data_IF_514118756470
#
_entry.id   IF_514118756470
#
_cell.length_a   1.000
_cell.length_b   1.000
_cell.length_c   1.000
_cell.angle_alpha   90.00
_cell.angle_beta   90.00
_cell.angle_gamma   90.00
#
_symmetry.space_group_name_H-M   'P 1'
#
loop_
_entity.id
_entity.type
_entity.pdbx_description
1 polymer ?
#
# COMPACT_ATOMS: atom_id res chain seq x y z
N UNK A 1 38.21 19.16 -19.56
CA UNK A 1 37.43 19.06 -18.41
C UNK A 1 36.78 17.69 -17.89
N UNK A 2 37.62 17.17 -16.58
CA UNK A 2 37.42 16.17 -16.05
C UNK A 2 36.51 16.27 -14.87
N UNK A 3 34.97 15.38 -15.23
CA UNK A 3 34.17 15.50 -14.66
C UNK A 3 34.29 14.50 -13.02
N UNK A 4 34.49 15.57 -12.39
CA UNK A 4 34.19 14.71 -10.81
C UNK A 4 34.08 13.30 -10.56
N UNK A 5 34.52 12.69 -10.53
CA UNK A 5 33.96 10.85 -10.51
C UNK A 5 33.15 10.69 -8.94
N UNK A 6 32.70 11.56 -8.95
CA UNK A 6 31.39 11.93 -7.37
C UNK A 6 30.80 9.84 -7.73
N UNK A 7 31.19 9.32 -6.71
CA UNK A 7 30.18 8.50 -6.39
C UNK A 7 29.10 7.82 -6.82
N UNK A 8 28.16 7.72 -7.41
CA UNK A 8 26.84 7.73 -8.22
C UNK A 8 26.14 7.58 -7.13
N UNK A 9 25.04 8.55 -6.22
CA UNK A 9 24.81 7.88 -5.00
C UNK A 9 23.36 6.96 -5.26
N UNK A 10 23.18 6.33 -3.99
CA UNK A 10 21.82 5.58 -4.21
C UNK A 10 20.75 6.22 -4.57
N UNK A 11 20.62 7.30 -3.72
CA UNK A 11 19.38 8.11 -3.85
C UNK A 11 19.29 8.88 -5.35
N UNK A 12 20.37 8.93 -6.63
CA UNK A 12 20.30 9.20 -7.90
C UNK A 12 19.60 7.93 -8.71
N UNK A 13 19.54 7.13 -8.62
CA UNK A 13 18.92 6.03 -9.15
C UNK A 13 17.93 5.86 -8.46
N UNK A 14 17.65 5.60 -7.08
CA UNK A 14 15.93 5.81 -6.72
C UNK A 14 15.11 7.03 -7.44
N UNK A 15 15.54 7.96 -7.38
CA UNK A 15 15.08 9.20 -8.11
C UNK A 15 14.63 8.67 -9.44
N UNK A 16 15.58 7.87 -10.46
CA UNK A 16 15.98 7.65 -11.55
C UNK A 16 14.64 6.93 -11.82
N UNK A 17 14.53 5.95 -11.02
CA UNK A 17 13.53 5.04 -11.14
C UNK A 17 12.14 5.61 -10.92
N UNK A 18 11.94 6.51 -10.03
CA UNK A 18 10.79 7.23 -9.83
C UNK A 18 10.35 8.11 -10.36
N UNK A 19 11.18 8.73 -11.33
CA UNK A 19 11.00 9.79 -12.41
C UNK A 19 10.19 9.01 -13.52
N UNK A 20 10.88 7.62 -13.70
CA UNK A 20 10.49 6.86 -14.92
C UNK A 20 8.85 6.59 -14.52
N UNK A 21 8.67 5.88 -13.45
CA UNK A 21 7.11 5.52 -13.02
C UNK A 21 6.14 6.46 -13.16
N UNK A 22 6.69 8.31 -13.20
CA UNK A 22 6.10 9.10 -13.14
C UNK A 22 5.57 9.11 -14.49
N UNK A 23 6.85 9.62 -15.27
CA UNK A 23 6.48 9.96 -16.98
C UNK A 23 6.35 8.46 -17.73
N UNK A 24 6.55 7.10 -17.30
CA UNK A 24 5.92 6.18 -18.61
C UNK A 24 4.79 5.69 -17.93
N UNK A 25 4.41 5.46 -16.61
CA UNK A 25 3.55 4.71 -16.03
C UNK A 25 2.18 5.27 -15.40
N UNK A 26 2.25 6.62 -15.88
CA UNK A 26 0.99 7.59 -15.90
C UNK A 26 -0.21 6.90 -16.15
N UNK A 27 -0.72 6.14 -16.76
CA UNK A 27 -1.96 5.02 -17.28
C UNK A 27 -1.82 4.20 -15.80
N UNK A 28 -0.95 3.57 -15.74
CA UNK A 28 -0.63 2.31 -14.31
C UNK A 28 -0.95 3.33 -13.20
N UNK A 29 -0.62 4.04 -12.77
CA UNK A 29 -0.74 4.63 -11.97
C UNK A 29 -2.30 5.00 -11.21
N UNK A 30 -2.85 5.63 -12.62
CA UNK A 30 -4.62 5.96 -12.04
C UNK A 30 -5.28 5.01 -12.52
N UNK A 31 -4.77 3.72 -13.02
CA UNK A 31 -5.58 2.49 -12.74
C UNK A 31 -6.03 1.95 -11.48
N UNK A 32 -5.64 2.06 -10.57
CA UNK A 32 -6.04 1.55 -8.98
C UNK A 32 -6.96 2.88 -8.34
N UNK A 33 -6.17 3.96 -8.85
CA UNK A 33 -7.30 4.97 -7.92
C UNK A 33 -9.08 5.10 -8.34
N UNK A 34 -9.35 4.56 -9.48
CA UNK A 34 -10.36 4.89 -10.30
C UNK A 34 -11.30 3.61 -9.96
N UNK A 35 -10.84 2.78 -9.19
CA UNK A 35 -12.08 1.22 -8.58
C UNK A 35 -12.23 1.73 -6.51
N UNK A 36 -11.01 2.54 -6.73
CA UNK A 36 -11.17 2.75 -5.05
C UNK A 36 -11.93 3.89 -4.74
N UNK A 37 -12.16 5.31 -5.54
CA UNK A 37 -12.78 6.35 -5.41
C UNK A 37 -14.21 5.54 -5.51
N UNK A 38 -14.38 4.50 -6.70
CA UNK A 38 -15.91 3.59 -6.95
C UNK A 38 -16.32 2.91 -6.05
N UNK A 39 -15.73 2.04 -5.18
CA UNK A 39 -15.60 1.55 -4.08
C UNK A 39 -16.32 2.45 -3.00
N UNK A 40 -15.18 3.54 -2.87
CA UNK A 40 -15.24 4.78 -1.18
C UNK A 40 -17.33 5.37 -2.12
N UNK A 41 -17.17 6.14 -3.70
CA UNK A 41 -18.30 6.35 -3.25
C UNK A 41 -19.65 5.27 -3.22
N UNK A 42 -19.30 4.04 -3.76
CA UNK A 42 -20.63 3.13 -3.77
C UNK A 42 -20.50 3.16 -2.19
N UNK A 43 -20.00 2.63 -1.41
CA UNK A 43 -20.15 2.90 -0.23
C UNK A 43 -20.51 3.42 0.37
N UNK A 44 -20.14 5.09 0.29
CA UNK A 44 -21.05 5.99 1.02
C UNK A 44 -22.56 6.50 0.55
N UNK A 45 -22.62 6.07 -1.04
CA UNK A 45 -23.93 6.52 -1.26
C UNK A 45 -25.04 5.62 -1.13
N UNK A 46 -24.44 4.44 -1.17
CA UNK A 46 -25.76 3.21 -0.09
C UNK A 46 -26.05 3.39 1.52
N UNK A 47 -24.98 3.59 2.05
CA UNK A 47 -24.81 3.90 3.44
C UNK A 47 -26.47 4.80 3.26
N UNK A 48 -26.38 5.68 2.73
CA UNK A 48 -27.30 7.26 2.44
C UNK A 48 -28.10 6.97 1.76
N UNK A 49 -28.46 6.07 1.31
CA UNK A 49 -30.20 5.66 0.76
C UNK A 49 -30.59 4.61 1.75
N UNK A 50 -30.13 3.96 2.20
CA UNK A 50 -30.21 2.90 2.83
C UNK A 50 -31.09 3.08 4.96
N UNK A 51 -32.01 3.56 4.48
CA UNK A 51 -32.94 3.29 6.38
C UNK A 51 -33.18 1.84 6.95
N UNK A 52 -32.19 1.71 7.54
CA UNK A 52 -32.42 0.81 8.22
C UNK A 52 -32.05 -0.69 8.41
N UNK A 53 -31.34 -1.35 7.39
CA UNK A 53 -30.66 -2.72 7.82
C UNK A 53 -29.56 -2.87 6.51
N UNK A 54 -28.17 -2.27 6.87
CA UNK A 54 -27.09 -2.55 6.41
C UNK A 54 -26.77 -3.58 7.42
N UNK A 55 -26.37 -4.85 6.76
CA UNK A 55 -25.86 -6.11 7.62
C UNK A 55 -24.66 -5.70 8.10
N UNK A 56 -24.64 -5.93 9.77
CA UNK A 56 -23.09 -5.26 10.12
C UNK A 56 -23.64 -4.10 10.88
N UNK A 57 -24.43 -2.80 10.44
CA UNK A 57 -24.79 -1.49 11.16
C UNK A 57 -24.22 -1.89 12.49
N UNK A 58 -24.32 -2.03 13.40
CA UNK A 58 -24.05 -2.32 15.00
C UNK A 58 -22.56 -2.07 15.31
N UNK A 59 -21.52 -2.52 14.07
CA UNK A 59 -20.10 -2.46 14.62
C UNK A 59 -19.77 -0.66 14.14
N UNK A 60 -20.17 -0.74 12.83
CA UNK A 60 -20.00 0.95 12.67
C UNK A 60 -20.53 1.77 13.51
N UNK A 61 -21.91 1.55 13.90
CA UNK A 61 -22.49 2.44 15.09
C UNK A 61 -21.41 2.19 16.18
N UNK A 62 -21.46 1.68 16.59
CA UNK A 62 -20.20 1.20 17.29
C UNK A 62 -18.90 2.48 17.66
N UNK A 63 -18.71 2.33 16.54
CA UNK A 63 -17.72 3.04 16.16
C UNK A 63 -17.89 4.55 15.97
N UNK A 64 -19.20 4.70 14.89
CA UNK A 64 -19.37 5.83 14.93
C UNK A 64 -19.85 6.68 16.47
N UNK A 65 -20.58 6.39 17.55
CA UNK A 65 -20.78 6.29 18.44
C UNK A 65 -19.35 6.78 19.30
N UNK A 66 -18.46 6.60 19.26
CA UNK A 66 -17.45 6.57 19.92
C UNK A 66 -16.69 8.31 19.63
N UNK A 67 -17.09 8.42 17.85
CA UNK A 67 -16.06 9.23 17.45
C UNK A 67 -16.68 10.63 17.03
N UNK A 68 -17.97 10.29 16.69
CA UNK A 68 -18.69 11.21 16.20
C UNK A 68 -20.07 11.84 16.78
N UNK A 69 -20.79 13.00 16.83
CA UNK A 69 -21.97 13.15 17.04
C UNK A 69 -22.63 14.21 15.74
N UNK A 70 -24.16 13.55 16.09
CA UNK A 70 -25.22 13.82 14.82
C UNK A 70 -25.64 12.59 13.76
N UNK A 71 -26.48 13.07 12.93
CA UNK A 71 -26.81 12.84 12.12
C UNK A 71 -26.07 11.58 10.95
N UNK A 72 -26.51 10.59 10.57
CA UNK A 72 -25.96 9.49 9.32
C UNK A 72 -24.70 9.28 10.32
N UNK A 73 -24.38 8.53 11.51
CA UNK A 73 -23.51 8.07 12.53
C UNK A 73 -23.48 6.58 12.00
N UNK A 74 -24.23 5.78 10.90
CA UNK A 74 -23.43 4.58 10.07
C UNK A 74 -22.95 4.95 8.89
N UNK A 75 -23.04 6.08 8.49
CA UNK A 75 -22.05 6.55 6.74
C UNK A 75 -20.52 6.62 8.03
N UNK A 76 -20.95 7.42 8.47
CA UNK A 76 -19.58 8.21 9.03
C UNK A 76 -18.50 7.00 9.79
N UNK A 77 -19.04 6.11 10.78
CA UNK A 77 -18.97 5.04 11.28
C UNK A 77 -17.88 4.05 10.16
N UNK A 78 -19.20 3.78 9.25
CA UNK A 78 -18.57 3.21 7.84
C UNK A 78 -16.94 3.97 6.79
N UNK A 79 -17.29 4.98 6.89
CA UNK A 79 -16.22 5.85 6.54
C UNK A 79 -14.76 6.00 7.46
N UNK A 80 -14.86 6.07 8.70
CA UNK A 80 -13.67 5.91 9.55
C UNK A 80 -13.39 4.52 10.08
N UNK A 81 -13.92 3.65 9.40
CA UNK A 81 -13.67 2.12 9.71
C UNK A 81 -12.65 1.53 8.52
N UNK A 82 -13.93 1.48 6.99
CA UNK A 82 -13.17 0.93 5.89
C UNK A 82 -12.47 1.92 5.07
N UNK A 83 -12.46 3.30 5.41
CA UNK A 83 -11.78 4.11 4.70
C UNK A 83 -10.44 3.74 4.71
N UNK A 84 -9.86 3.77 5.87
CA UNK A 84 -8.27 3.67 6.17
C UNK A 84 -8.46 2.02 5.88
N UNK A 85 -8.57 1.68 5.98
CA UNK A 85 -8.78 -0.08 5.46
C UNK A 85 -8.98 -0.76 4.50
N UNK A 86 -9.42 0.09 3.00
CA UNK A 86 -9.46 0.52 1.63
C UNK A 86 -8.32 1.08 1.26
N UNK A 87 -8.20 2.10 2.30
CA UNK A 87 -6.67 3.30 1.26
C UNK A 87 -5.77 1.96 1.78
N UNK A 88 -5.37 1.03 2.82
CA UNK A 88 -4.46 0.09 2.76
C UNK A 88 -4.24 -0.93 1.99
N UNK A 89 -5.31 -1.30 1.73
CA UNK A 89 -5.64 -2.71 0.81
C UNK A 89 -5.47 -2.55 -0.42
N UNK A 90 -5.76 -1.16 -0.91
CA UNK A 90 -5.44 -0.46 -2.76
C UNK A 90 -4.46 0.39 -2.51
N UNK A 91 -3.39 0.76 -1.78
CA UNK A 91 -1.97 0.82 -1.60
C UNK A 91 -1.04 -0.16 -1.75
N UNK A 92 -1.55 -1.24 -1.03
CA UNK A 92 -0.77 -2.67 -0.92
C UNK A 92 -0.67 -2.76 -2.52
N UNK A 93 -2.18 -3.08 -2.74
CA UNK A 93 -2.04 -3.47 -4.24
C UNK A 93 -1.41 -2.68 -5.19
N UNK A 94 -1.35 -1.33 -5.00
CA UNK A 94 -0.60 -0.31 -5.91
C UNK A 94 0.96 -0.32 -6.20
N UNK A 95 1.13 -0.79 -4.63
CA UNK A 95 3.06 -1.02 -4.48
C UNK A 95 3.44 -1.69 -5.18
N UNK A 96 2.72 -3.35 -4.38
CA UNK A 96 2.91 -4.65 -5.47
C UNK A 96 3.20 -4.85 -6.32
N UNK A 97 2.14 -3.95 -7.43
CA UNK A 97 2.01 -3.77 -9.05
C UNK A 97 3.33 -2.39 -9.57
N UNK A 98 3.47 -1.75 -8.75
CA UNK A 98 4.85 -1.06 -9.38
C UNK A 98 5.59 -1.80 -9.29
N UNK A 99 6.13 -2.37 -8.02
CA UNK A 99 7.20 -3.04 -7.64
C UNK A 99 7.46 -3.91 -9.03
N UNK A 100 6.41 -4.98 -8.65
CA UNK A 100 6.73 -6.09 -9.90
C UNK A 100 7.67 -5.54 -11.34
N UNK A 101 6.17 -4.08 -11.58
CA UNK A 101 6.14 -3.73 -12.98
C UNK A 101 7.66 -3.37 -12.88
N UNK A 102 8.40 -3.01 -12.02
CA UNK A 102 9.77 -1.98 -12.34
C UNK A 102 10.67 -3.45 -12.26
N UNK A 103 10.54 -4.06 -11.49
CA UNK A 103 11.45 -5.64 -11.36
C UNK A 103 11.27 -6.27 -12.87
N UNK A 104 10.63 -6.82 -13.15
CA UNK A 104 9.89 -6.87 -15.03
C UNK A 104 10.32 -6.71 -15.78
N UNK A 105 10.49 -5.27 -15.36
CA UNK A 105 10.72 -4.38 -17.00
C UNK A 105 12.31 -4.02 -16.47
N UNK A 106 12.71 -4.32 -15.55
CA UNK A 106 14.51 -4.09 -15.66
C UNK A 106 15.21 -5.82 -15.75
N UNK A 107 14.64 -6.68 -15.82
CA UNK A 107 14.43 -7.85 -16.15
C UNK A 107 14.90 -8.52 -17.65
N UNK A 108 13.44 -7.86 -18.25
CA UNK A 108 13.07 -7.94 -19.74
C UNK A 108 14.14 -7.06 -20.60
N UNK A 109 14.60 -5.84 -20.14
CA UNK A 109 15.51 -4.94 -20.86
C UNK A 109 17.24 -5.46 -20.46
N UNK A 110 17.47 -6.51 -19.84
CA UNK A 110 18.82 -6.53 -19.24
C UNK A 110 19.21 -5.00 -18.75
N UNK A 111 18.36 -4.29 -17.75
CA UNK A 111 18.80 -3.55 -16.55
C UNK A 111 19.35 -3.67 -15.64
N UNK A 112 19.23 -4.99 -15.15
CA UNK A 112 20.14 -5.43 -14.21
C UNK A 112 21.59 -5.52 -14.78
N UNK A 113 21.37 -6.72 -15.71
CA UNK A 113 22.89 -6.68 -16.42
C UNK A 113 23.81 -5.11 -16.73
N UNK A 114 23.01 -3.99 -17.14
CA UNK A 114 23.76 -3.09 -17.40
C UNK A 114 24.17 -2.07 -16.56
N UNK A 115 23.08 -2.90 -15.04
CA UNK A 115 23.16 -2.03 -13.68
C UNK A 115 24.39 -2.79 -13.12
N UNK A 116 24.96 -3.40 -13.54
CA UNK A 116 25.99 -4.43 -13.15
C UNK A 116 27.22 -4.40 -13.92
N UNK A 117 27.45 -4.16 -15.19
CA UNK A 117 27.95 -3.70 -16.26
C UNK A 117 28.99 -2.06 -15.82
N UNK A 118 27.49 -1.31 -14.95
CA UNK A 118 28.25 -0.02 -14.32
C UNK A 118 28.83 -0.22 -13.12
N UNK A 119 29.46 0.96 -12.42
CA UNK A 119 30.33 1.27 -10.85
C UNK A 119 28.99 1.26 -9.95
N UNK A 120 28.30 0.10 -9.48
CA UNK A 120 27.18 -0.39 -9.00
C UNK A 120 27.83 -1.70 -7.70
N UNK A 121 27.47 -1.44 -7.35
CA UNK A 121 27.78 -2.57 -6.28
C UNK A 121 26.23 -3.26 -6.31
N UNK A 122 26.11 -4.62 -6.32
CA UNK A 122 24.50 -4.73 -5.63
C UNK A 122 23.73 -4.50 -4.69
N UNK A 123 24.83 -4.31 -3.59
CA UNK A 123 23.99 -3.34 -2.05
C UNK A 123 23.05 -1.89 -2.68
N UNK A 124 23.77 -1.41 -3.61
CA UNK A 124 23.35 -0.15 -3.80
C UNK A 124 22.24 -0.17 -4.63
N UNK A 125 21.99 -1.53 -5.53
CA UNK A 125 20.94 -1.27 -6.62
C UNK A 125 20.22 -2.53 -5.81
N UNK A 126 20.11 -2.78 -4.48
CA UNK A 126 18.78 -3.56 -3.60
C UNK A 126 18.59 -2.30 -2.81
N UNK A 127 19.32 -1.06 -2.04
CA UNK A 127 19.54 -0.19 -1.44
C UNK A 127 18.16 1.04 -2.48
N UNK A 128 18.43 0.72 -3.43
CA UNK A 128 17.58 1.76 -4.63
C UNK A 128 16.19 1.27 -4.49
N UNK A 129 16.20 0.03 -5.00
CA UNK A 129 15.19 -0.50 -5.63
C UNK A 129 13.93 -0.57 -4.15
N UNK A 130 14.90 -0.73 -2.74
CA UNK A 130 13.99 -0.58 -1.35
C UNK A 130 13.66 1.14 -1.39
N UNK A 131 14.30 1.75 -1.65
CA UNK A 131 13.62 2.98 -1.22
C UNK A 131 12.61 3.60 -2.82
N UNK A 132 12.60 3.21 -3.69
CA UNK A 132 11.73 2.94 -4.89
C UNK A 132 10.44 2.54 -4.08
N UNK A 133 10.52 1.35 -3.43
CA UNK A 133 9.72 0.90 -3.28
C UNK A 133 8.24 2.01 -1.65
N UNK A 134 9.30 2.18 -1.12
CA UNK A 134 9.12 3.36 -0.07
C UNK A 134 8.98 4.27 -0.27
N UNK A 135 9.44 4.92 -0.85
CA UNK A 135 8.74 6.34 -1.84
C UNK A 135 7.22 5.98 -2.88
N UNK A 136 7.38 4.75 -3.27
CA UNK A 136 5.61 4.55 -4.02
C UNK A 136 4.98 4.23 -2.77
N UNK A 137 5.28 3.16 -2.17
CA UNK A 137 4.02 3.34 -0.93
C UNK A 137 3.66 4.54 0.17
N UNK A 138 4.71 5.58 0.04
CA UNK A 138 4.05 7.01 0.50
C UNK A 138 3.34 7.67 -0.20
N UNK A 139 3.47 7.69 -1.50
CA UNK A 139 3.26 8.44 -2.46
C UNK A 139 1.81 7.88 -2.70
N UNK A 140 1.66 6.70 -3.13
CA UNK A 140 -0.03 6.39 -2.92
C UNK A 140 -0.86 6.34 -1.68
N UNK A 141 0.19 5.77 -0.48
CA UNK A 141 -0.59 6.47 0.37
C UNK A 141 -1.34 7.90 1.03
N UNK A 142 -0.33 8.92 0.88
CA UNK A 142 -0.81 10.20 0.50
C UNK A 142 -1.95 10.22 -0.32
N UNK A 143 -1.97 10.23 -1.52
CA UNK A 143 -3.00 10.26 -2.47
C UNK A 143 -4.44 9.56 -1.48
N UNK A 144 -4.29 8.01 -1.27
CA UNK A 144 -5.21 7.37 -0.88
C UNK A 144 -5.76 8.32 0.38
N UNK A 145 -5.16 8.53 1.44
CA UNK A 145 -5.41 9.07 2.86
C UNK A 145 -6.18 10.55 2.54
N UNK A 146 -5.68 11.22 1.22
CA UNK A 146 -6.50 12.16 0.83
C UNK A 146 -7.60 12.55 0.13
N UNK A 147 -8.37 11.22 -0.45
CA UNK A 147 -9.06 10.85 -0.92
C UNK A 147 -10.23 10.86 0.26
N UNK A 148 -9.72 9.63 0.82
CA UNK A 148 -10.53 9.63 2.27
C UNK A 148 -10.28 10.89 3.09
N UNK A 149 -9.80 11.87 3.04
CA UNK A 149 -10.14 12.63 3.95
C UNK A 149 -10.72 13.85 3.50
N UNK A 150 -10.85 13.92 2.16
CA UNK A 150 -11.87 14.86 0.96
C UNK A 150 -13.34 14.22 1.43
N UNK A 151 -13.42 12.88 1.30
CA UNK A 151 -14.76 12.26 0.85
C UNK A 151 -15.36 12.58 2.69
N UNK A 152 -14.28 12.65 3.83
CA UNK A 152 -14.56 12.25 5.20
C UNK A 152 -15.05 13.76 5.77
N UNK A 153 -14.80 15.22 4.68
CA UNK A 153 -14.88 16.29 4.65
C UNK A 153 -15.50 16.87 4.37
N UNK A 154 -15.90 16.19 3.24
CA UNK A 154 -17.29 16.23 2.24
C UNK A 154 -18.70 16.01 3.03
N UNK A 155 -18.30 15.18 3.64
CA UNK A 155 -20.14 14.46 4.09
C UNK A 155 -19.72 15.78 5.80
N UNK A 156 -19.30 15.27 6.55
CA UNK A 156 -18.84 16.86 7.35
C UNK A 156 -19.33 17.60 7.19
N UNK A 157 -19.46 18.36 6.39
CA UNK A 157 -19.32 19.62 5.80
C UNK A 157 -20.88 19.60 4.86
N UNK A 158 -21.54 18.84 4.69
CA UNK A 158 -23.15 18.63 3.82
C UNK A 158 -23.60 17.88 4.91
N UNK A 159 -23.56 17.14 5.89
CA UNK A 159 -24.51 16.94 7.14
C UNK A 159 -24.05 17.49 8.42
N UNK A 160 -24.71 17.77 8.90
CA UNK A 160 -24.93 18.17 10.58
C UNK A 160 -24.10 17.50 11.74
N UNK A 161 -23.13 16.76 10.94
CA UNK A 161 -21.91 16.23 12.02
C UNK A 161 -21.04 16.17 12.55
N UNK A 162 -20.60 16.52 13.68
CA UNK A 162 -19.25 16.92 14.59
C UNK A 162 -18.35 15.39 14.32
N UNK A 163 -17.04 15.67 13.89
CA UNK A 163 -16.09 15.16 14.32
C UNK A 163 -15.32 15.05 15.83
N UNK A 164 -15.44 14.03 16.85
CA UNK A 164 -14.26 13.85 17.64
C UNK A 164 -13.05 12.45 17.54
N UNK A 165 -12.58 13.24 16.17
CA UNK A 165 -11.22 11.96 16.11
C UNK A 165 -9.91 12.21 17.46
N UNK A 166 -9.73 10.92 18.03
CA UNK A 166 -8.67 10.94 19.13
C UNK A 166 -7.25 10.93 18.40
N UNK A 167 -6.22 11.27 18.99
CA UNK A 167 -5.13 10.85 19.15
C UNK A 167 -4.74 9.67 18.47
N UNK A 168 -5.08 8.79 19.42
CA UNK A 168 -4.56 7.27 18.99
C UNK A 168 -5.69 7.17 17.94
N UNK A 169 -6.92 7.34 17.45
CA UNK A 169 -7.67 6.91 16.30
C UNK A 169 -6.82 7.75 14.84
N UNK A 170 -6.48 9.26 15.07
CA UNK A 170 -5.61 9.81 14.31
C UNK A 170 -4.51 8.54 13.32
N UNK A 171 -3.38 8.48 14.72
CA UNK A 171 -2.57 7.73 14.64
C UNK A 171 -2.92 6.05 13.86
N UNK A 172 -3.77 5.45 14.54
CA UNK A 172 -4.02 4.55 13.92
C UNK A 172 -4.23 4.37 12.27
N UNK A 173 -5.05 5.32 11.90
CA UNK A 173 -5.62 5.46 10.81
C UNK A 173 -4.92 6.33 9.13
N UNK A 174 -3.62 6.68 9.61
CA UNK A 174 -2.39 7.21 8.98
C UNK A 174 -1.38 6.46 8.94
N UNK A 175 -1.30 5.53 10.47
CA UNK A 175 0.13 4.89 10.57
C UNK A 175 0.08 3.35 9.55
N UNK A 176 -1.11 2.76 10.22
CA UNK A 176 -1.58 1.66 9.89
C UNK A 176 -1.80 1.15 8.16
N UNK A 177 -2.21 1.81 7.14
CA UNK A 177 -2.26 1.56 6.16
C UNK A 177 -1.05 1.78 5.60
N UNK A 178 0.22 2.44 6.01
CA UNK A 178 1.39 2.91 5.37
C UNK A 178 2.31 1.45 5.42
N UNK A 179 2.22 1.48 6.89
CA UNK A 179 2.98 -0.17 7.44
C UNK A 179 2.52 -1.20 6.82
N UNK A 180 1.24 -0.95 6.61
CA UNK A 180 0.88 -2.48 5.59
C UNK A 180 1.03 -2.63 4.64
N UNK A 181 1.25 -1.09 3.69
CA UNK A 181 1.38 -1.43 1.96
C UNK A 181 3.10 -1.12 2.22
N UNK A 182 4.05 -0.71 3.11
CA UNK A 182 5.10 -1.20 3.31
C UNK A 182 5.60 -2.53 3.36
N UNK A 183 5.04 -3.15 4.05
CA UNK A 183 4.59 -5.38 4.15
C UNK A 183 4.72 -5.64 2.89
N UNK A 184 3.16 -4.97 2.24
CA UNK A 184 3.14 -5.72 1.08
C UNK A 184 3.89 -5.50 0.04
N UNK A 185 4.96 -4.22 -0.30
CA UNK A 185 5.74 -3.94 -1.38
C UNK A 185 7.08 -5.01 -1.11
N UNK A 186 7.20 -4.33 -0.01
CA UNK A 186 8.35 -5.27 0.91
C UNK A 186 8.47 -7.32 0.22
N UNK A 187 7.37 -7.83 0.84
CA UNK A 187 7.07 -8.99 0.34
C UNK A 187 6.71 -9.40 -1.12
N UNK A 188 6.60 -8.39 -1.81
CA UNK A 188 6.58 -8.10 -3.05
C UNK A 188 8.13 -8.49 -3.95
N UNK A 189 8.62 -7.38 -3.24
CA UNK A 189 10.11 -7.47 -3.62
C UNK A 189 10.68 -8.68 -3.33
N UNK A 190 10.46 -9.32 -2.18
CA UNK A 190 11.13 -10.68 -1.82
C UNK A 190 10.51 -11.98 -2.16
N UNK A 191 9.59 -11.86 -2.71
CA UNK A 191 8.95 -12.91 -3.82
C UNK A 191 9.79 -12.18 -5.35
N UNK A 192 9.27 -11.63 -5.79
CA UNK A 192 10.11 -11.42 -7.12
C UNK A 192 11.21 -11.17 -7.51
N UNK A 193 11.95 -10.63 -6.05
CA UNK A 193 13.46 -11.13 -6.02
C UNK A 193 13.92 -12.38 -5.70
N UNK A 194 13.94 -13.43 -5.19
CA UNK A 194 13.92 -14.69 -4.13
C UNK A 194 13.42 -15.91 -4.88
N UNK A 195 12.12 -15.49 -5.57
CA UNK A 195 11.12 -16.72 -6.42
C UNK A 195 10.65 -16.23 -7.74
N UNK A 196 11.39 -15.79 -8.65
CA UNK A 196 10.98 -15.23 -9.72
C UNK A 196 10.38 -16.39 -10.48
N UNK A 197 10.23 -17.31 -10.87
CA UNK A 197 10.08 -18.62 -10.73
C UNK A 197 8.07 -18.61 -10.67
N UNK A 198 7.82 -18.16 -8.96
CA UNK A 198 6.58 -18.02 -8.40
C UNK A 198 5.99 -16.35 -8.95
N UNK A 199 6.49 -15.87 -9.81
CA UNK A 199 5.90 -14.40 -10.52
C UNK A 199 5.83 -14.26 -11.98
N UNK A 200 6.20 -16.14 -12.73
CA UNK A 200 6.06 -15.92 -14.12
C UNK A 200 4.95 -16.66 -14.07
N UNK A 201 4.79 -17.46 -13.51
CA UNK A 201 3.46 -18.58 -13.51
C UNK A 201 1.98 -18.03 -13.96
N UNK A 202 2.13 -16.79 -13.28
CA UNK A 202 0.56 -16.17 -13.30
C UNK A 202 1.15 -14.70 -15.00
N UNK A 203 2.08 -14.84 -15.35
CA UNK A 203 2.71 -13.76 -17.01
C UNK A 203 2.58 -14.75 -17.67
N UNK A 204 2.20 -16.13 -18.30
CA UNK A 204 2.25 -16.94 -18.78
C UNK A 204 0.86 -17.42 -19.38
N UNK A 205 -0.15 -16.85 -18.35
CA UNK A 205 -1.62 -17.53 -18.75
C UNK A 205 -2.48 -16.04 -18.85
N UNK A 206 -2.16 -15.02 -19.23
CA UNK A 206 -2.40 -13.85 -19.90
C UNK A 206 -3.81 -13.55 -18.70
N UNK A 207 -3.55 -13.87 -17.84
CA UNK A 207 -4.64 -13.94 -16.60
C UNK A 207 -3.88 -12.38 -15.38
N UNK A 208 -4.11 -11.27 -15.90
CA UNK A 208 -3.60 -10.36 -14.98
C UNK A 208 -3.56 -9.80 -12.92
N UNK A 209 -4.11 -11.07 -12.97
CA UNK A 209 -4.38 -11.60 -11.21
C UNK A 209 -4.17 -12.39 -10.83
N UNK A 210 -3.37 -13.41 -11.12
CA UNK A 210 -3.46 -14.94 -11.26
C UNK A 210 -1.74 -14.87 -10.87
N UNK A 211 -1.29 -14.28 -9.43
CA UNK A 211 0.30 -14.80 -8.90
C UNK A 211 0.15 -15.26 -7.64
N UNK A 212 0.70 -16.27 -7.32
CA UNK A 212 0.89 -16.81 -5.87
C UNK A 212 1.69 -15.67 -5.24
N UNK A 213 2.80 -15.11 -6.06
CA UNK A 213 3.25 -13.67 -5.68
C UNK A 213 2.44 -12.30 -4.86
N UNK A 214 1.44 -12.24 -5.67
CA UNK A 214 0.46 -11.32 -5.45
C UNK A 214 -0.49 -11.89 -4.29
N UNK A 215 -1.02 -12.78 -4.34
CA UNK A 215 -1.74 -13.48 -3.06
C UNK A 215 -1.01 -13.51 -1.95
N UNK A 216 0.33 -13.47 -1.85
CA UNK A 216 1.14 -13.68 -0.62
C UNK A 216 1.24 -12.27 0.17
N UNK A 217 1.97 -11.44 -0.75
CA UNK A 217 1.63 -9.61 -0.78
C UNK A 217 0.73 -9.01 -0.43
N UNK A 218 -0.35 -9.41 -0.61
CA UNK A 218 -1.97 -8.62 -0.22
C UNK A 218 -2.43 -9.09 0.65
N UNK A 219 -1.73 -10.19 1.74
CA UNK A 219 -2.57 -11.12 2.61
C UNK A 219 -2.33 -9.88 4.28
N UNK A 220 -1.53 -8.86 4.25
CA UNK A 220 -1.32 -8.08 4.97
C UNK A 220 -2.22 -7.04 5.15
N UNK A 221 -2.93 -6.88 3.81
CA UNK A 221 -3.77 -5.97 3.04
C UNK A 221 -5.38 -6.39 3.42
N UNK A 222 -5.42 -7.67 3.10
CA UNK A 222 -7.01 -8.11 3.26
C UNK A 222 -6.93 -8.34 4.96
N UNK A 223 -5.75 -8.79 5.67
CA UNK A 223 -6.00 -9.27 7.11
C UNK A 223 -6.26 -7.78 7.76
N UNK A 224 -5.91 -6.47 6.35
CA UNK A 224 -6.67 -4.90 7.65
C UNK A 224 -7.74 -4.92 7.67
N UNK A 225 -8.57 -5.55 6.29
CA UNK A 225 -9.86 -4.98 6.52
C UNK A 225 -10.93 -5.85 7.21
N UNK A 226 -10.57 -7.02 7.79
CA UNK A 226 -11.09 -7.58 8.80
C UNK A 226 -10.11 -7.04 9.99
N UNK A 227 -9.36 -6.91 10.39
CA UNK A 227 -8.53 -6.07 11.92
C UNK A 227 -9.37 -4.95 12.36
N UNK A 228 -9.69 -4.18 10.97
CA UNK A 228 -10.19 -2.68 11.11
C UNK A 228 -11.91 -3.01 11.68
N UNK A 229 -12.48 -3.73 10.54
CA UNK A 229 -14.08 -3.61 10.80
C UNK A 229 -14.42 -4.43 12.05
N UNK A 230 -13.35 -5.51 12.36
CA UNK A 230 -13.88 -6.39 13.65
C UNK A 230 -13.72 -5.71 14.66
N UNK A 231 -11.75 -5.94 14.76
CA UNK A 231 -10.77 -5.28 15.82
C UNK A 231 -11.53 -4.46 16.28
N UNK A 232 -11.29 -2.72 15.67
CA UNK A 232 -11.65 -1.45 16.15
C UNK A 232 -12.36 -1.31 17.35
N UNK A 233 -13.82 -1.51 17.04
CA UNK A 233 -15.01 -1.92 17.91
C UNK A 233 -14.57 -2.22 19.39
N UNK A 234 -13.66 -3.44 19.17
CA UNK A 234 -13.47 -4.47 19.96
C UNK A 234 -12.35 -3.88 21.40
N UNK A 235 -11.01 -3.99 20.44
CA UNK A 235 -9.69 -3.52 20.60
C UNK A 235 -9.29 -2.24 21.11
N UNK A 236 -10.27 -1.14 20.51
CA UNK A 236 -9.84 0.23 20.45
C UNK A 236 -8.70 0.94 19.53
N UNK A 237 -8.70 1.64 19.30
CA UNK A 237 -7.70 2.76 18.44
C UNK A 237 -6.26 1.85 18.69
N UNK A 238 -5.75 2.47 19.76
CA UNK A 238 -4.35 2.49 20.38
C UNK A 238 -4.03 0.75 20.34
N UNK A 239 -4.89 0.23 20.81
CA UNK A 239 -3.99 -1.45 21.38
C UNK A 239 -4.34 -1.93 19.63
N UNK A 240 -5.13 -1.49 18.76
CA UNK A 240 -5.18 -2.22 17.41
C UNK A 240 -4.03 -1.66 17.00
N UNK A 241 -3.67 -0.36 16.81
CA UNK A 241 -2.41 -0.19 16.27
C UNK A 241 -0.95 -0.89 17.27
N UNK A 242 -1.12 -1.30 17.97
CA UNK A 242 0.22 -1.48 18.75
C UNK A 242 0.35 -3.24 17.86
N UNK A 243 -0.84 -4.12 18.01
CA UNK A 243 -0.83 -5.29 17.78
C UNK A 243 -0.64 -5.47 16.37
N UNK A 244 -1.42 -5.12 15.40
CA UNK A 244 -1.53 -5.21 13.83
C UNK A 244 -0.63 -3.85 13.02
N UNK A 245 -0.32 -3.25 13.99
CA UNK A 245 0.95 -2.38 13.18
C UNK A 245 2.27 -3.27 13.79
N UNK A 246 2.65 -3.13 15.04
CA UNK A 246 3.55 -4.05 15.43
C UNK A 246 3.72 -5.55 14.70
N UNK A 247 2.91 -6.36 14.55
CA UNK A 247 3.01 -7.36 13.75
C UNK A 247 3.59 -6.96 11.98
N UNK A 248 2.72 -5.80 11.28
CA UNK A 248 3.16 -5.64 9.93
C UNK A 248 4.51 -4.92 9.89
N UNK A 249 5.05 -4.19 11.06
CA UNK A 249 6.31 -3.81 10.78
C UNK A 249 7.03 -4.72 11.16
N UNK A 250 7.03 -5.80 11.97
CA UNK A 250 7.88 -7.40 11.95
C UNK A 250 8.49 -7.64 10.58
N UNK A 251 7.08 -8.08 9.89
CA UNK A 251 6.94 -8.33 8.73
C UNK A 251 7.60 -8.10 7.64
N UNK A 252 7.98 -6.44 7.65
CA UNK A 252 8.36 -5.73 7.11
C UNK A 252 9.32 -5.60 7.22
N UNK A 253 10.64 -5.55 8.20
CA UNK A 253 11.46 -5.57 8.65
C UNK A 253 11.89 -6.95 8.35
N UNK A 254 11.56 -7.75 8.75
CA UNK A 254 12.27 -9.57 8.31
C UNK A 254 12.10 -9.46 7.13
N UNK A 255 11.46 -9.27 5.91
CA UNK A 255 11.34 -9.06 4.31
C UNK A 255 12.13 -8.35 3.91
N UNK A 256 12.23 -7.05 4.27
CA UNK A 256 13.64 -6.40 3.45
C UNK A 256 14.84 -6.40 4.00
N UNK A 257 14.87 -7.28 5.14
CA UNK A 257 16.41 -7.56 5.92
C UNK A 257 16.96 -9.05 5.17
N UNK A 258 15.84 -9.50 4.62
CA UNK A 258 15.97 -11.19 3.64
C UNK A 258 16.29 -10.74 2.49
N UNK A 259 15.51 -9.55 2.18
CA UNK A 259 16.10 -8.96 0.43
C UNK A 259 17.51 -8.31 0.20
N UNK A 260 17.73 -7.38 1.74
CA UNK A 260 18.88 -7.10 1.81
C UNK A 260 20.03 -7.63 2.18
N UNK A 261 20.04 -8.48 2.40
CA UNK A 261 21.17 -9.88 2.87
C UNK A 261 21.12 -11.21 1.78
N UNK A 262 20.17 -11.36 1.24
CA UNK A 262 20.12 -12.32 0.14
C UNK A 262 20.13 -12.11 -1.55
N UNK A 263 19.87 -10.98 -1.70
CA UNK A 263 19.88 -10.14 -2.75
C UNK A 263 21.20 -10.02 -3.68
N UNK A 264 20.93 -11.57 -4.48
CA UNK A 264 21.99 -11.95 -6.03
C UNK A 264 21.44 -11.38 -6.93
N UNK A 265 22.27 -10.48 -7.45
CA UNK A 265 21.60 -9.98 -8.95
C UNK A 265 21.25 -11.05 -9.96
N UNK A 266 22.54 -11.51 -10.28
CA UNK A 266 22.78 -12.91 -10.67
C UNK A 266 21.84 -14.13 -10.72
N UNK A 267 21.10 -14.27 -9.56
CA UNK A 267 19.80 -15.07 -9.41
C UNK A 267 18.43 -14.39 -10.24
N UNK A 268 18.63 -13.43 -10.11
CA UNK A 268 17.49 -12.55 -10.93
C UNK A 268 17.85 -12.94 -12.47
N UNK A 269 18.71 -13.10 -13.25
CA UNK A 269 19.12 -13.18 -14.62
C UNK A 269 19.09 -14.57 -14.54
N UNK A 270 19.19 -15.61 -13.89
CA UNK A 270 19.34 -17.10 -14.42
C UNK A 270 18.16 -17.91 -14.35
N UNK A 271 16.89 -16.88 -14.56
CA UNK A 271 15.27 -17.38 -14.55
C UNK A 271 14.04 -16.97 -15.44
#
# INVERSE_FOLDING_TARGET
>A
MTASSGNPRPFALTHALLWRLLHEGRHHLLAPVLPFVAALAIMVLTSLRGSGAVNGAGSFLNVAARYTSGGHAVTVGILLTLGPALAALFNSMSVTRAVQGLVGAEVTRGGFEELLGAPYTPRRIAAAILGYMAAAATCFWAAYMAIVALATGLLVATTSTRLHLGAGYTALALVLPLLIALTGGSLALLVSLLFPRLTQIGGAAGLSGGNLGNVISMLPALGSVFVLTYGLPHLGATRLLVAAGGTTFVIAFASVTIVAACFSPETALDS
#
